data_IF_084804454653
#
_entry.id   IF_084804454653
#
_cell.length_a   1.000
_cell.length_b   1.000
_cell.length_c   1.000
_cell.angle_alpha   90.00
_cell.angle_beta   90.00
_cell.angle_gamma   90.00
#
_symmetry.space_group_name_H-M   'P 1'
#
loop_
_entity.id
_entity.type
_entity.pdbx_description
1 polymer ?
#
# COMPACT_ATOMS: atom_id res chain seq x y z
N UNK A 1 8.25 -2.66 19.11
CA UNK A 1 7.23 -3.56 18.18
C UNK A 1 6.21 -1.86 17.71
N UNK A 2 6.30 -2.02 16.54
CA UNK A 2 5.30 -1.27 15.89
C UNK A 2 4.26 -2.22 15.11
N UNK A 3 2.99 -1.38 15.30
CA UNK A 3 1.94 -1.90 14.46
C UNK A 3 1.27 -1.19 13.98
N UNK A 4 0.17 -1.23 13.13
CA UNK A 4 -0.54 -0.89 12.02
C UNK A 4 -1.74 -1.64 11.88
N UNK A 5 -2.80 -1.16 12.04
CA UNK A 5 -3.86 -1.88 11.02
C UNK A 5 -4.12 -1.60 9.59
N UNK A 6 -3.49 -1.92 8.79
CA UNK A 6 -2.81 -1.76 7.54
C UNK A 6 -2.59 -3.29 7.12
N UNK A 7 -2.68 -2.96 5.76
CA UNK A 7 -2.11 -3.88 4.38
C UNK A 7 -2.71 -3.57 3.08
N UNK A 8 -2.17 -5.26 2.78
CA UNK A 8 -2.25 -4.50 0.98
C UNK A 8 -3.10 -6.26 0.57
N UNK A 9 -3.92 -6.92 1.08
CA UNK A 9 -4.68 -7.58 1.01
C UNK A 9 -6.38 -7.06 0.21
N UNK A 10 -6.81 -5.45 0.96
CA UNK A 10 -8.03 -5.90 1.05
C UNK A 10 -8.97 -5.82 2.65
N UNK A 11 -8.39 -6.86 2.94
CA UNK A 11 -8.85 -7.24 4.09
C UNK A 11 -8.72 -6.92 5.33
N UNK A 12 -9.60 -6.75 6.45
CA UNK A 12 -8.81 -6.51 7.98
C UNK A 12 -7.71 -7.26 8.26
N UNK A 13 -6.75 -6.36 8.92
CA UNK A 13 -5.20 -6.98 9.15
C UNK A 13 -4.48 -6.27 9.99
N UNK A 14 -3.11 -6.53 10.02
CA UNK A 14 -2.48 -6.05 10.71
C UNK A 14 -0.63 -6.12 9.83
N UNK A 15 -0.12 -5.26 9.92
CA UNK A 15 1.49 -5.22 9.77
C UNK A 15 2.05 -4.92 11.33
N UNK A 16 2.89 -5.92 11.02
CA UNK A 16 4.05 -6.00 12.50
C UNK A 16 5.01 -5.96 12.49
N UNK A 17 6.01 -5.06 12.79
CA UNK A 17 7.27 -4.68 12.60
C UNK A 17 8.03 -4.84 14.22
N UNK A 18 8.92 -5.89 13.68
CA UNK A 18 9.95 -5.71 15.10
C UNK A 18 11.08 -5.92 14.35
N UNK A 19 12.20 -5.84 15.83
CA UNK A 19 13.79 -6.13 15.42
C UNK A 19 14.11 -7.35 14.71
N UNK A 20 14.92 -7.13 14.00
CA UNK A 20 15.20 -8.88 13.04
C UNK A 20 14.99 -9.95 14.06
N UNK A 21 16.12 -9.55 15.12
CA UNK A 21 16.46 -10.98 16.32
C UNK A 21 15.37 -11.55 16.49
N UNK A 22 13.99 -10.67 16.23
CA UNK A 22 12.62 -11.43 17.46
C UNK A 22 11.95 -11.50 15.83
N UNK A 23 11.79 -11.58 14.60
CA UNK A 23 11.08 -11.73 13.43
C UNK A 23 10.77 -13.39 13.48
N UNK A 24 11.61 -14.07 13.90
CA UNK A 24 11.22 -15.71 13.39
C UNK A 24 10.54 -16.39 14.98
N UNK A 25 11.11 -15.67 16.10
CA UNK A 25 10.56 -16.05 16.92
C UNK A 25 8.82 -15.05 17.31
N UNK A 26 8.35 -14.30 16.34
CA UNK A 26 7.06 -13.82 16.36
C UNK A 26 6.33 -14.78 15.32
N UNK A 27 6.76 -15.36 14.52
CA UNK A 27 6.47 -15.90 13.36
C UNK A 27 5.85 -17.23 13.95
N UNK A 28 6.79 -17.96 14.82
CA UNK A 28 6.68 -19.06 14.83
C UNK A 28 4.91 -18.94 15.91
N UNK A 29 5.18 -18.07 17.00
CA UNK A 29 4.33 -17.83 17.78
C UNK A 29 2.97 -17.40 17.56
N UNK A 30 2.73 -16.74 16.39
CA UNK A 30 1.37 -16.19 15.59
C UNK A 30 1.03 -17.65 14.96
N UNK A 31 1.85 -18.77 14.44
CA UNK A 31 1.71 -20.06 13.81
C UNK A 31 0.81 -21.03 14.78
N UNK A 32 1.63 -21.29 15.79
CA UNK A 32 1.36 -21.87 17.31
C UNK A 32 0.00 -21.88 17.46
N UNK A 33 -0.23 -20.67 18.35
CA UNK A 33 -0.84 -19.69 19.16
C UNK A 33 -2.62 -19.72 17.75
N UNK A 34 -2.11 -19.78 16.47
CA UNK A 34 -3.66 -19.88 15.85
C UNK A 34 -4.38 -21.11 15.84
N UNK A 35 -3.92 -21.92 16.53
CA UNK A 35 -4.38 -23.48 16.56
C UNK A 35 -4.78 -23.76 14.99
N UNK A 36 -3.85 -23.51 13.83
CA UNK A 36 -4.18 -23.88 12.83
C UNK A 36 -5.11 -23.02 12.03
N UNK A 37 -5.26 -21.93 12.44
CA UNK A 37 -6.48 -20.59 11.62
C UNK A 37 -5.52 -20.05 10.88
N UNK A 38 -3.96 -19.87 11.29
CA UNK A 38 -3.25 -18.89 10.73
C UNK A 38 -2.36 -19.92 9.28
N UNK A 39 -2.55 -19.48 8.19
CA UNK A 39 -1.20 -20.11 7.61
C UNK A 39 -0.09 -19.24 6.87
N UNK A 40 1.01 -19.45 6.69
CA UNK A 40 2.10 -18.60 5.37
C UNK A 40 1.04 -18.25 4.20
N UNK A 41 1.55 -17.71 4.04
CA UNK A 41 1.46 -17.39 2.50
C UNK A 41 2.29 -16.64 1.37
N UNK A 42 2.65 -16.76 -0.24
CA UNK A 42 3.61 -16.28 -0.86
C UNK A 42 2.77 -15.12 -1.91
N UNK A 43 3.99 -14.85 -2.54
CA UNK A 43 3.78 -13.99 -3.53
C UNK A 43 3.04 -13.68 -4.73
N UNK A 44 2.72 -15.31 -4.99
CA UNK A 44 1.76 -15.35 -6.17
C UNK A 44 0.13 -14.87 -5.48
N UNK A 45 -0.23 -15.65 -4.10
CA UNK A 45 -1.18 -15.11 -3.45
C UNK A 45 -1.87 -13.78 -3.20
N UNK A 46 -0.69 -12.89 -2.61
CA UNK A 46 -0.25 -11.77 -2.65
C UNK A 46 -0.91 -10.66 -3.63
N UNK A 47 -0.29 -11.17 -5.01
CA UNK A 47 -0.38 -10.34 -6.16
C UNK A 47 -1.82 -10.50 -6.74
N UNK A 48 -2.27 -11.86 -6.58
CA UNK A 48 -3.76 -11.81 -6.77
C UNK A 48 -5.16 -11.28 -5.60
N UNK A 49 -4.66 -10.90 -4.24
CA UNK A 49 -5.51 -10.38 -3.27
C UNK A 49 -5.48 -9.11 -3.66
N UNK A 50 -3.90 -8.33 -3.97
CA UNK A 50 -3.98 -6.56 -3.75
C UNK A 50 -4.83 -6.42 -5.47
N UNK A 51 -5.08 -7.15 -6.60
CA UNK A 51 -5.09 -6.61 -7.86
C UNK A 51 -7.01 -6.81 -7.35
N UNK A 52 -7.23 -7.48 -6.85
CA UNK A 52 -8.61 -7.79 -6.50
C UNK A 52 -9.26 -6.55 -5.71
N UNK A 53 -8.15 -6.34 -4.85
CA UNK A 53 -8.52 -5.12 -3.63
C UNK A 53 -8.27 -3.62 -4.65
N UNK A 54 -7.98 -3.35 -5.80
CA UNK A 54 -7.96 -2.31 -6.53
C UNK A 54 -6.41 -1.52 -6.07
N UNK A 55 -5.30 -2.26 -5.56
CA UNK A 55 -4.25 -1.91 -5.00
C UNK A 55 -3.14 -2.02 -5.98
N UNK A 56 -2.28 -0.75 -6.35
CA UNK A 56 -1.35 -0.26 -7.52
C UNK A 56 0.02 -1.14 -6.50
N UNK A 57 0.56 -1.57 -7.69
CA UNK A 57 1.71 -2.43 -7.56
C UNK A 57 3.06 -1.45 -8.27
N UNK A 58 4.40 -0.68 -7.43
CA UNK A 58 4.95 0.17 -8.35
C UNK A 58 6.10 -1.29 -8.80
N UNK A 59 6.21 -0.65 -10.81
CA UNK A 59 7.00 -1.46 -11.53
C UNK A 59 6.13 -1.85 -12.00
N UNK A 60 4.33 -2.42 -11.80
CA UNK A 60 3.48 -2.40 -12.25
C UNK A 60 2.64 -1.37 -13.23
N UNK A 61 1.67 -1.15 -12.06
CA UNK A 61 0.68 -0.40 -12.54
C UNK A 61 1.27 1.36 -12.40
N UNK A 62 2.33 1.44 -11.53
CA UNK A 62 2.67 2.94 -11.10
C UNK A 62 4.40 2.99 -11.54
N UNK A 63 4.76 3.56 -12.03
CA UNK A 63 6.47 4.29 -12.31
C UNK A 63 6.64 5.20 -12.22
N UNK A 64 8.11 5.73 -12.56
CA UNK A 64 8.48 7.64 -12.19
C UNK A 64 7.79 8.51 -13.24
N UNK A 65 7.73 7.58 -14.26
CA UNK A 65 6.81 8.66 -15.64
C UNK A 65 4.97 8.08 -15.56
N UNK A 66 4.93 7.66 -14.55
CA UNK A 66 3.09 7.40 -14.51
C UNK A 66 2.72 8.39 -13.11
N UNK A 67 1.88 9.52 -13.47
CA UNK A 67 1.57 10.22 -12.61
C UNK A 67 0.81 9.94 -11.53
N UNK A 68 0.70 10.74 -10.36
CA UNK A 68 -0.67 10.05 -9.57
C UNK A 68 -2.29 10.22 -10.54
N UNK A 69 -2.44 11.34 -10.69
CA UNK A 69 -3.66 11.44 -11.80
C UNK A 69 -3.76 9.96 -12.36
N UNK A 70 -2.81 9.91 -13.68
CA UNK A 70 -2.60 8.78 -14.73
C UNK A 70 -2.93 7.09 -13.96
N UNK A 71 -2.70 7.25 -12.75
CA UNK A 71 -2.54 6.27 -12.31
C UNK A 71 -3.73 6.09 -11.16
N UNK A 72 -4.69 6.38 -11.04
CA UNK A 72 -6.29 6.72 -10.68
C UNK A 72 -6.09 7.31 -9.27
N UNK A 73 -4.93 7.79 -8.82
CA UNK A 73 -4.66 7.86 -7.38
C UNK A 73 -4.91 9.34 -7.07
N UNK A 74 -5.36 10.10 -7.52
CA UNK A 74 -5.75 11.17 -7.41
C UNK A 74 -6.53 12.02 -5.99
N UNK A 75 -7.28 10.48 -5.70
CA UNK A 75 -7.83 10.43 -3.92
C UNK A 75 -6.69 11.04 -2.65
N UNK A 76 -5.41 10.66 -3.08
CA UNK A 76 -3.99 10.52 -2.19
C UNK A 76 -3.81 12.08 -2.26
N UNK A 77 -4.20 13.22 -3.36
CA UNK A 77 -3.79 14.37 -3.13
C UNK A 77 -4.82 15.06 -2.21
N UNK A 78 -4.65 15.75 -0.42
CA UNK A 78 -5.50 16.06 0.24
C UNK A 78 -5.72 17.85 -0.79
N UNK A 79 -6.81 17.66 0.20
CA UNK A 79 -7.46 19.29 -0.64
C UNK A 79 -7.00 20.33 -0.48
N UNK A 80 -5.99 20.49 0.49
CA UNK A 80 -5.16 21.67 0.99
C UNK A 80 -4.32 21.62 -0.01
N UNK A 81 -3.38 20.50 -0.14
CA UNK A 81 -2.52 20.89 -1.73
C UNK A 81 -3.08 20.84 -2.64
N UNK A 82 -4.39 20.48 -3.74
CA UNK A 82 -4.75 20.89 -4.09
C UNK A 82 -4.89 22.08 -4.46
N UNK A 83 -5.13 23.02 -3.72
CA UNK A 83 -5.56 24.47 -3.53
C UNK A 83 -4.06 25.63 -3.64
N UNK A 84 -3.34 24.49 -2.74
CA UNK A 84 -2.18 25.61 -2.34
C UNK A 84 -1.12 25.29 -3.15
N UNK A 85 -0.45 24.11 -3.79
CA UNK A 85 0.18 23.66 -4.06
C UNK A 85 1.69 23.56 -3.60
N UNK A 86 2.76 23.64 -3.85
CA UNK A 86 3.62 24.00 -3.37
C UNK A 86 4.40 22.80 -3.02
N UNK A 87 4.17 21.46 -3.75
CA UNK A 87 4.72 20.33 -3.88
C UNK A 87 5.61 19.78 -4.78
N UNK A 88 6.56 18.86 -4.69
CA UNK A 88 7.14 18.55 -6.06
C UNK A 88 6.07 17.47 -7.20
N UNK A 89 6.54 18.69 -8.42
CA UNK A 89 5.63 18.27 -9.24
C UNK A 89 4.48 18.88 -8.92
N UNK A 90 3.74 19.43 -8.45
CA UNK A 90 2.51 20.44 -8.27
C UNK A 90 2.61 21.17 -9.63
N UNK A 91 2.61 21.35 -10.41
CA UNK A 91 2.48 22.27 -11.94
C UNK A 91 2.02 21.23 -12.52
N UNK A 92 2.31 20.01 -12.99
CA UNK A 92 2.01 18.68 -13.66
C UNK A 92 0.92 18.25 -12.96
N UNK A 93 1.00 18.45 -11.59
CA UNK A 93 0.23 17.71 -11.36
C UNK A 93 -1.55 17.93 -11.30
N UNK A 94 -1.26 19.22 -10.49
CA UNK A 94 -2.41 20.26 -10.81
C UNK A 94 -3.30 21.04 -11.98
N UNK A 95 -2.13 20.65 -12.89
CA UNK A 95 -2.93 20.89 -14.34
C UNK A 95 -3.62 19.78 -14.85
N UNK A 96 -3.63 18.36 -14.67
CA UNK A 96 -3.99 17.45 -15.00
C UNK A 96 -4.94 16.97 -13.83
N UNK A 97 -5.52 17.30 -12.68
CA UNK A 97 -6.55 16.99 -11.84
C UNK A 97 -7.73 18.41 -12.37
N UNK A 98 -7.16 19.44 -13.16
CA UNK A 98 -8.56 20.40 -13.79
C UNK A 98 -8.52 19.71 -15.19
N UNK A 99 -7.67 19.36 -16.26
CA UNK A 99 -7.95 19.11 -17.67
C UNK A 99 -7.87 17.82 -17.78
N UNK A 100 -7.49 16.62 -17.11
CA UNK A 100 -7.65 15.54 -17.01
C UNK A 100 -6.10 14.97 -17.53
N UNK A 101 -6.14 13.75 -17.44
CA UNK A 101 -4.53 12.95 -17.44
C UNK A 101 -3.72 13.12 -18.82
#
# INVERSE_FOLDING_TARGET
>A
CFLTRTGYTGEDGFEISVPSENAVGLAKALLEKSEGKVRLTGLGARDSLRLEAGLCLYGNDMEQHITPVEAGLSWAIGKRRRAEGGFLGADVILKQLQEGP
#
